data_IF_026055014309
#
_entry.id   IF_026055014309
#
_cell.length_a   1.000
_cell.length_b   1.000
_cell.length_c   1.000
_cell.angle_alpha   90.00
_cell.angle_beta   90.00
_cell.angle_gamma   90.00
#
_symmetry.space_group_name_H-M   'P 1'
#
loop_
_entity.id
_entity.type
_entity.pdbx_description
1 polymer ?
#
# COMPACT_ATOMS: atom_id res chain seq x y z
N UNK A 1 16.07 -64.86 3.79
CA UNK A 1 15.97 -63.89 4.96
C UNK A 1 16.88 -62.61 4.00
N UNK A 2 18.07 -62.45 3.74
CA UNK A 2 19.14 -61.22 3.13
C UNK A 2 17.71 -60.90 1.82
N UNK A 3 17.46 -61.34 0.78
CA UNK A 3 16.35 -60.93 -0.45
C UNK A 3 15.24 -60.12 0.29
N UNK A 4 14.69 -60.47 1.36
CA UNK A 4 13.11 -59.84 2.24
C UNK A 4 13.67 -58.92 2.98
N UNK A 5 15.40 -58.39 3.48
CA UNK A 5 16.09 -57.07 4.16
C UNK A 5 16.43 -56.39 3.42
N UNK A 6 16.50 -56.48 2.45
CA UNK A 6 17.29 -55.85 0.98
C UNK A 6 16.00 -55.37 0.53
N UNK A 7 15.05 -56.08 0.16
CA UNK A 7 13.93 -55.18 -0.46
C UNK A 7 13.07 -54.55 0.72
N UNK A 8 12.91 -54.81 1.60
CA UNK A 8 12.22 -54.30 2.89
C UNK A 8 13.04 -52.93 3.06
N UNK A 9 14.79 -52.68 3.21
CA UNK A 9 15.43 -51.30 3.51
C UNK A 9 15.18 -50.65 1.55
N UNK A 10 14.72 -51.29 0.70
CA UNK A 10 14.32 -50.30 -0.46
C UNK A 10 13.08 -49.77 -0.45
N UNK A 11 11.98 -50.36 0.09
CA UNK A 11 10.68 -49.96 0.18
C UNK A 11 11.06 -48.56 1.02
N UNK A 12 11.41 -48.52 2.51
CA UNK A 12 11.69 -47.75 3.41
C UNK A 12 12.64 -46.42 2.84
N UNK A 13 13.68 -46.47 2.19
CA UNK A 13 14.36 -45.82 1.39
C UNK A 13 13.31 -44.92 0.06
N UNK A 14 12.58 -45.88 -0.48
CA UNK A 14 11.71 -45.13 -1.83
C UNK A 14 10.76 -44.22 -0.88
N UNK A 15 10.01 -44.54 0.40
CA UNK A 15 9.08 -44.01 1.24
C UNK A 15 9.66 -42.85 1.61
N UNK A 16 10.85 -43.03 2.15
CA UNK A 16 11.40 -41.65 2.69
C UNK A 16 11.90 -40.47 1.68
N UNK A 17 12.19 -40.85 0.32
CA UNK A 17 12.71 -40.39 -0.48
C UNK A 17 11.56 -39.61 -1.27
N UNK A 18 10.00 -40.54 -1.29
CA UNK A 18 9.11 -39.63 -2.21
C UNK A 18 8.83 -38.49 -0.59
N UNK A 19 8.61 -38.74 0.72
CA UNK A 19 8.34 -38.21 1.77
C UNK A 19 9.28 -36.94 1.51
N UNK A 20 10.30 -36.97 1.44
CA UNK A 20 11.42 -35.70 1.10
C UNK A 20 10.85 -35.15 -0.41
N UNK A 21 10.62 -35.81 -1.64
CA UNK A 21 10.53 -34.97 -2.53
C UNK A 21 8.89 -33.72 -2.25
N UNK A 22 7.70 -34.80 -2.22
CA UNK A 22 6.90 -34.29 -1.55
C UNK A 22 7.14 -33.14 -1.00
N UNK A 23 7.69 -33.51 0.13
CA UNK A 23 7.96 -32.08 1.52
C UNK A 23 8.74 -30.68 0.26
N UNK A 24 9.46 -31.31 -0.25
CA UNK A 24 10.42 -30.21 -0.96
C UNK A 24 9.37 -29.51 -1.82
N UNK A 25 8.56 -29.92 -2.89
CA UNK A 25 7.70 -29.45 -3.58
C UNK A 25 6.60 -28.91 -3.26
N UNK A 26 5.99 -29.25 -1.95
CA UNK A 26 5.04 -28.39 -1.10
C UNK A 26 5.17 -27.03 -0.17
N UNK A 27 6.55 -27.19 0.01
CA UNK A 27 7.32 -26.53 0.33
C UNK A 27 7.64 -24.98 -0.94
N UNK A 28 8.21 -25.54 -2.03
CA UNK A 28 8.26 -24.62 -2.97
C UNK A 28 7.00 -24.01 -3.86
N UNK A 29 5.93 -24.58 -3.60
CA UNK A 29 4.67 -24.22 -3.92
C UNK A 29 3.87 -23.09 -2.90
N UNK A 30 4.11 -23.55 -1.74
CA UNK A 30 3.83 -22.27 -0.87
C UNK A 30 4.52 -21.00 -1.13
N UNK A 31 6.38 -20.87 -1.04
CA UNK A 31 6.97 -20.00 -1.52
C UNK A 31 6.54 -19.37 -2.08
N UNK A 32 6.57 -19.87 -3.07
CA UNK A 32 6.14 -18.92 -4.73
C UNK A 32 4.92 -18.21 -4.45
N UNK A 33 3.50 -19.29 -4.04
CA UNK A 33 2.06 -18.48 -3.37
C UNK A 33 2.63 -17.35 -2.36
N UNK A 34 3.29 -17.36 -1.66
CA UNK A 34 3.90 -16.29 -0.59
C UNK A 34 4.39 -15.05 -1.84
N UNK A 35 5.42 -15.23 -2.62
CA UNK A 35 5.59 -14.42 -2.80
C UNK A 35 5.47 -13.42 -4.12
N UNK A 36 4.16 -14.49 -4.77
CA UNK A 36 2.81 -14.02 -5.51
C UNK A 36 2.23 -12.98 -4.86
N UNK A 37 1.82 -13.16 -3.42
CA UNK A 37 0.86 -12.06 -2.83
C UNK A 37 1.55 -11.62 -1.53
N UNK A 38 3.09 -10.82 -2.11
CA UNK A 38 3.83 -10.28 -1.17
C UNK A 38 3.93 -10.59 0.09
N UNK A 39 3.83 -12.50 0.70
CA UNK A 39 3.80 -12.78 1.86
C UNK A 39 5.12 -12.45 2.37
N UNK A 40 5.89 -11.80 2.02
CA UNK A 40 7.86 -12.60 2.29
C UNK A 40 8.02 -13.07 3.49
N UNK A 41 7.44 -12.64 4.81
CA UNK A 41 7.82 -13.35 6.14
C UNK A 41 7.58 -14.98 5.88
N UNK A 42 6.63 -15.12 5.50
CA UNK A 42 6.12 -16.47 4.52
C UNK A 42 7.34 -17.45 4.46
N UNK A 43 8.20 -16.57 3.90
CA UNK A 43 9.38 -17.12 3.36
C UNK A 43 11.08 -17.35 3.99
N UNK A 44 10.79 -16.24 4.89
CA UNK A 44 12.16 -16.31 5.94
C UNK A 44 12.20 -17.23 6.59
N UNK A 45 11.22 -18.20 6.82
CA UNK A 45 11.27 -19.42 8.09
C UNK A 45 11.86 -21.08 7.33
N UNK A 46 12.10 -20.53 6.10
CA UNK A 46 11.91 -21.61 4.89
C UNK A 46 13.37 -22.58 5.10
N UNK A 47 14.28 -21.55 4.03
CA UNK A 47 15.35 -23.22 3.40
C UNK A 47 14.81 -24.00 2.76
N UNK A 48 14.78 -23.72 1.58
CA UNK A 48 15.16 -24.83 0.12
C UNK A 48 15.04 -24.29 -0.73
N UNK A 49 14.46 -23.29 -1.26
CA UNK A 49 14.77 -22.51 -2.52
C UNK A 49 14.73 -20.98 -2.65
N UNK A 50 14.72 -20.65 -1.97
CA UNK A 50 15.29 -18.87 -1.93
C UNK A 50 16.20 -18.86 -0.41
N UNK A 51 17.34 -18.38 0.49
CA UNK A 51 18.27 -17.85 0.62
C UNK A 51 17.64 -16.87 1.88
N UNK A 52 17.63 -16.82 3.17
CA UNK A 52 16.93 -15.62 3.43
C UNK A 52 17.42 -14.24 3.29
N UNK A 53 18.91 -13.98 2.50
CA UNK A 53 19.39 -13.12 1.71
C UNK A 53 18.61 -12.91 0.56
N UNK A 54 18.16 -13.85 -0.11
CA UNK A 54 17.55 -13.50 -1.97
C UNK A 54 16.17 -13.36 -1.30
N UNK A 55 15.32 -13.65 -0.33
CA UNK A 55 14.36 -13.01 0.16
C UNK A 55 13.97 -11.42 0.59
N UNK A 56 15.54 -11.18 1.47
CA UNK A 56 15.75 -9.80 1.50
C UNK A 56 16.23 -8.92 0.66
N UNK A 57 16.65 -9.70 -0.24
CA UNK A 57 16.82 -8.84 -1.78
C UNK A 57 15.20 -9.04 -2.15
N UNK A 58 14.61 -9.91 -2.52
CA UNK A 58 13.45 -9.44 -3.46
C UNK A 58 12.57 -8.51 -2.41
N UNK A 59 12.41 -8.71 -1.30
CA UNK A 59 11.86 -7.54 -0.30
C UNK A 59 12.19 -6.25 -0.67
N UNK A 60 13.66 -6.15 -0.93
CA UNK A 60 14.21 -5.01 -0.81
C UNK A 60 13.72 -3.94 -2.41
N UNK A 61 13.98 -5.10 -2.86
CA UNK A 61 13.63 -4.49 -4.60
C UNK A 61 12.30 -4.37 -4.51
N UNK A 62 11.04 -5.27 -3.84
CA UNK A 62 9.64 -4.88 -4.22
C UNK A 62 9.33 -3.82 -3.06
N UNK A 63 10.16 -3.46 -1.85
CA UNK A 63 10.07 -2.08 -1.29
C UNK A 63 9.94 -0.70 -2.44
N UNK A 64 11.42 -0.95 -2.83
CA UNK A 64 12.32 0.10 -3.17
C UNK A 64 11.25 0.68 -4.66
N UNK A 65 10.63 -0.47 -5.24
CA UNK A 65 9.82 -0.18 -6.56
C UNK A 65 8.27 0.05 -5.90
N UNK A 66 7.56 -0.53 -4.78
CA UNK A 66 6.59 0.18 -4.61
C UNK A 66 5.91 0.33 -3.55
N UNK A 67 6.80 0.80 -2.96
CA UNK A 67 6.66 1.41 -1.54
C UNK A 67 7.60 2.84 -1.40
N UNK A 68 6.74 3.72 -1.10
CA UNK A 68 7.57 5.48 -0.15
C UNK A 68 8.81 5.12 0.39
N UNK A 69 9.88 5.24 0.39
CA UNK A 69 11.09 5.18 1.59
C UNK A 69 10.75 5.73 2.32
N UNK A 70 10.32 6.84 3.01
CA UNK A 70 9.84 7.38 4.31
C UNK A 70 9.01 7.15 5.04
N UNK A 71 7.60 7.49 4.27
CA UNK A 71 6.34 7.19 4.90
C UNK A 71 6.03 5.25 4.89
N UNK A 72 6.30 4.46 4.25
CA UNK A 72 5.68 3.18 3.83
C UNK A 72 4.76 3.10 3.62
N UNK A 73 3.96 3.87 2.84
CA UNK A 73 3.04 3.57 1.84
C UNK A 73 3.39 3.30 0.44
N UNK A 74 2.10 2.82 -0.19
CA UNK A 74 1.99 2.58 -1.61
C UNK A 74 3.05 4.06 -2.00
N UNK A 75 3.85 3.66 -3.17
CA UNK A 75 4.19 4.39 -4.25
C UNK A 75 3.52 5.19 -5.38
N UNK A 76 4.19 5.87 -6.32
CA UNK A 76 3.66 5.93 -7.73
C UNK A 76 3.42 5.24 -8.77
N UNK A 77 4.02 3.99 -8.79
CA UNK A 77 3.98 2.65 -9.75
C UNK A 77 2.65 1.94 -9.10
N UNK A 78 2.54 1.65 -7.92
CA UNK A 78 1.63 1.01 -7.16
C UNK A 78 0.27 2.02 -7.58
N UNK A 79 0.30 3.16 -7.28
CA UNK A 79 -0.91 4.28 -7.70
C UNK A 79 -1.58 4.14 -8.91
N UNK A 80 -0.73 3.87 -9.61
CA UNK A 80 -1.09 4.33 -11.56
C UNK A 80 -1.12 2.81 -11.96
N UNK A 81 -1.23 1.97 -11.14
CA UNK A 81 -1.30 0.33 -11.41
C UNK A 81 -3.06 0.22 -11.00
N UNK A 82 -2.88 0.59 -9.61
CA UNK A 82 -4.67 0.29 -8.70
C UNK A 82 -5.18 1.21 -9.50
N UNK A 83 -5.00 2.58 -9.48
CA UNK A 83 -5.97 3.55 -10.35
C UNK A 83 -6.38 3.04 -11.51
N UNK A 84 -5.72 2.16 -12.14
CA UNK A 84 -6.48 1.45 -13.67
C UNK A 84 -7.80 0.87 -14.02
N UNK A 85 -7.68 -0.23 -12.34
CA UNK A 85 -8.78 -0.91 -11.83
C UNK A 85 -9.91 -0.34 -11.35
N UNK A 86 -9.98 0.92 -11.08
CA UNK A 86 -10.77 1.66 -9.94
C UNK A 86 -12.26 1.61 -11.07
N UNK A 87 -12.27 2.20 -12.41
CA UNK A 87 -13.21 2.40 -13.10
C UNK A 87 -14.39 1.10 -12.53
N UNK A 88 -13.96 -0.18 -13.12
CA UNK A 88 -14.63 -1.90 -13.23
C UNK A 88 -14.43 -1.97 -11.12
N UNK A 89 -13.91 -1.41 -11.33
CA UNK A 89 -13.86 -1.92 -9.14
C UNK A 89 -14.77 -1.41 -8.66
N UNK A 90 -15.41 0.09 -9.14
CA UNK A 90 -15.86 0.91 -8.34
C UNK A 90 -15.71 1.43 -6.76
N UNK A 91 -15.47 3.03 -6.99
CA UNK A 91 -15.02 3.47 -5.74
C UNK A 91 -14.68 5.05 -5.73
N UNK A 92 -14.11 5.65 -4.76
CA UNK A 92 -13.04 6.68 -4.54
C UNK A 92 -12.15 7.11 -4.85
N UNK A 93 -11.65 7.64 -5.53
CA UNK A 93 -10.24 8.21 -5.44
C UNK A 93 -10.27 9.96 -4.93
N UNK A 94 -9.28 9.72 -3.95
CA UNK A 94 -9.29 11.26 -2.75
C UNK A 94 -7.69 10.90 -3.56
N UNK A 95 -7.68 12.94 -3.80
CA UNK A 95 -6.21 13.53 -3.74
C UNK A 95 -5.84 14.15 -2.32
N UNK A 96 -5.01 14.27 -2.23
CA UNK A 96 -4.52 15.45 -0.64
C UNK A 96 -3.22 15.89 -0.97
N UNK A 97 -3.30 17.34 -0.35
CA UNK A 97 -1.55 18.10 -0.33
C UNK A 97 -1.82 18.22 1.41
N UNK A 98 -0.81 18.36 2.03
CA UNK A 98 -0.34 19.09 3.29
C UNK A 98 -0.06 20.94 2.34
N UNK A 99 -1.11 21.14 3.19
CA UNK A 99 -1.47 23.00 3.23
C UNK A 99 -0.21 23.68 3.60
N UNK A 100 0.75 24.36 2.55
CA UNK A 100 1.92 25.16 2.80
C UNK A 100 3.26 24.31 3.01
N UNK A 101 2.79 23.19 2.98
CA UNK A 101 4.09 22.13 3.15
C UNK A 101 5.49 22.95 2.97
N UNK A 102 5.65 23.59 1.69
CA UNK A 102 6.79 24.10 1.77
C UNK A 102 7.64 25.27 2.80
N UNK A 103 6.50 26.20 3.04
CA UNK A 103 6.30 26.58 4.29
C UNK A 103 6.81 26.32 6.08
N UNK A 104 6.08 24.76 6.17
CA UNK A 104 6.59 24.09 7.00
C UNK A 104 8.06 23.88 7.22
N UNK A 105 8.87 22.99 6.20
CA UNK A 105 10.07 22.93 5.39
C UNK A 105 10.77 24.21 5.65
N UNK A 106 10.31 25.25 5.56
CA UNK A 106 11.20 26.74 5.01
C UNK A 106 11.27 27.24 6.99
N UNK A 107 10.15 26.73 7.27
CA UNK A 107 10.41 27.23 9.18
C UNK A 107 11.05 26.67 10.00
N UNK A 108 10.78 25.08 9.77
CA UNK A 108 10.75 24.04 11.05
C UNK A 108 11.78 23.20 10.16
N UNK A 109 12.38 23.27 9.02
CA UNK A 109 13.62 22.15 8.56
C UNK A 109 12.68 21.30 8.30
N UNK A 110 13.68 20.15 7.20
CA UNK A 110 12.73 19.48 6.68
C UNK A 110 12.67 17.82 7.67
N UNK A 111 13.31 17.82 8.55
CA UNK A 111 13.20 16.69 9.69
C UNK A 111 11.46 17.12 10.06
N UNK A 112 10.86 17.98 10.67
CA UNK A 112 9.83 17.91 11.01
C UNK A 112 8.85 17.95 9.45
N UNK A 113 9.30 18.38 8.28
CA UNK A 113 8.68 17.57 7.09
C UNK A 113 8.04 16.83 7.27
N UNK A 114 9.63 15.47 7.16
CA UNK A 114 9.34 14.03 7.26
C UNK A 114 8.08 13.96 8.41
N UNK A 115 8.44 14.24 9.68
CA UNK A 115 7.74 14.08 10.36
C UNK A 115 5.78 14.00 10.03
N UNK A 116 5.55 15.05 9.25
CA UNK A 116 4.46 15.72 9.35
C UNK A 116 4.19 14.41 7.68
N UNK A 117 4.68 14.19 7.36
CA UNK A 117 4.71 13.01 6.40
C UNK A 117 4.22 11.75 6.66
N UNK A 118 5.22 11.59 7.37
CA UNK A 118 4.59 10.53 8.44
C UNK A 118 3.88 9.96 8.88
N UNK A 119 2.89 11.25 9.86
CA UNK A 119 2.18 11.35 10.45
C UNK A 119 0.95 11.40 9.49
N UNK A 120 0.85 11.99 8.28
CA UNK A 120 -0.60 11.91 7.61
C UNK A 120 -0.66 10.18 7.20
N UNK A 121 0.34 9.89 6.55
CA UNK A 121 0.18 8.08 6.44
C UNK A 121 -0.38 7.18 7.45
N UNK A 122 0.30 8.02 8.78
CA UNK A 122 -0.33 6.80 10.21
C UNK A 122 -1.65 7.23 10.25
N UNK A 123 -1.93 8.71 10.45
CA UNK A 123 -3.69 8.90 10.34
C UNK A 123 -4.29 8.26 9.43
N UNK A 124 -3.96 7.94 8.34
CA UNK A 124 -5.14 7.18 7.21
C UNK A 124 -5.08 6.44 7.55
N UNK A 125 -3.88 5.77 7.90
CA UNK A 125 -4.16 3.92 7.95
C UNK A 125 -4.79 3.81 9.42
N UNK A 126 -4.75 4.52 10.25
CA UNK A 126 -5.83 4.15 11.38
C UNK A 126 -7.36 4.65 11.51
N UNK A 127 -7.73 4.93 10.07
CA UNK A 127 -9.18 5.71 10.12
C UNK A 127 -9.36 5.15 8.87
N UNK A 128 -8.55 4.04 7.52
CA UNK A 128 -8.90 3.68 6.87
C UNK A 128 -9.05 2.42 6.79
N UNK A 129 -9.83 1.28 6.87
CA UNK A 129 -10.29 -0.35 7.01
C UNK A 129 -9.44 -0.81 5.63
N UNK A 130 -8.56 -1.84 6.59
CA UNK A 130 -7.34 -2.11 5.00
C UNK A 130 -8.34 -3.10 4.00
N UNK A 131 -8.94 -3.57 4.02
CA UNK A 131 -10.30 -4.01 3.34
C UNK A 131 -10.79 -3.10 2.13
N UNK A 132 -10.94 -1.82 2.48
CA UNK A 132 -11.47 -0.84 2.13
C UNK A 132 -10.79 0.20 1.28
N UNK A 133 -9.70 0.24 1.65
CA UNK A 133 -8.70 1.53 1.43
C UNK A 133 -7.10 1.05 0.98
N UNK A 134 -6.36 1.73 0.04
CA UNK A 134 -5.31 1.60 -0.04
C UNK A 134 -4.61 3.31 0.36
N UNK A 135 -3.55 3.36 0.76
CA UNK A 135 -2.95 4.80 0.62
C UNK A 135 -1.33 4.92 0.02
N UNK A 136 -1.66 6.14 -0.90
CA UNK A 136 -0.58 6.25 -1.81
C UNK A 136 0.27 7.55 -0.95
N UNK A 137 1.77 7.79 -1.60
CA UNK A 137 2.24 8.78 -1.91
C UNK A 137 3.12 8.43 -2.80
N UNK A 138 3.17 9.50 -3.98
CA UNK A 138 3.46 9.52 -5.10
C UNK A 138 4.24 10.67 -5.62
N UNK A 139 4.39 12.06 -4.70
CA UNK A 139 4.98 13.45 -4.82
C UNK A 139 5.68 13.69 -3.50
N UNK A 140 6.09 14.69 -3.53
CA UNK A 140 6.40 15.37 -2.65
C UNK A 140 5.50 15.02 -1.17
N UNK A 141 4.18 16.22 -0.91
CA UNK A 141 3.23 15.90 -0.18
C UNK A 141 2.10 15.77 -0.76
N UNK A 142 1.92 15.24 -1.87
CA UNK A 142 0.83 14.18 -2.46
C UNK A 142 0.88 12.95 -2.19
N UNK A 143 -0.06 12.70 -1.89
CA UNK A 143 -1.00 11.69 -1.21
C UNK A 143 -2.21 11.20 -1.77
N UNK A 144 -2.60 9.98 -2.37
CA UNK A 144 -4.10 9.47 -2.69
C UNK A 144 -4.55 8.62 -1.83
N UNK A 145 -5.88 8.20 -1.93
CA UNK A 145 -6.16 6.87 -1.06
C UNK A 145 -7.46 6.73 -2.15
N UNK A 146 -7.81 5.55 -2.93
CA UNK A 146 -8.48 4.68 -3.50
C UNK A 146 -9.30 3.46 -2.10
N UNK A 147 -10.61 4.44 -2.26
CA UNK A 147 -10.99 3.78 -1.19
C UNK A 147 -12.75 3.07 -2.04
N UNK A 148 -12.45 1.77 -1.71
CA UNK A 148 -13.82 0.66 -2.51
C UNK A 148 -14.45 0.06 -1.47
N UNK A 149 -15.97 -0.05 -1.71
CA UNK A 149 -16.81 -0.93 -0.82
C UNK A 149 -17.15 0.04 0.34
N UNK A 150 -17.48 1.62 0.34
CA UNK A 150 -18.21 2.00 1.52
C UNK A 150 -19.10 3.40 0.64
N UNK A 151 -19.80 3.62 1.41
CA UNK A 151 -20.30 4.99 0.94
C UNK A 151 -19.41 6.27 0.84
N UNK A 152 -19.77 7.29 0.54
CA UNK A 152 -19.35 8.93 0.66
C UNK A 152 -19.16 9.38 2.18
N UNK A 153 -20.43 9.07 2.63
CA UNK A 153 -20.92 9.48 4.05
C UNK A 153 -19.70 9.19 4.92
N UNK A 154 -19.40 7.52 4.44
CA UNK A 154 -18.37 6.95 5.67
C UNK A 154 -16.86 7.43 5.24
N UNK A 155 -16.46 7.47 3.73
CA UNK A 155 -15.29 8.32 3.64
C UNK A 155 -15.60 9.84 4.00
N UNK A 156 -16.03 10.80 3.96
CA UNK A 156 -15.87 11.94 3.92
C UNK A 156 -15.70 12.24 5.93
N UNK A 157 -16.73 10.55 6.33
CA UNK A 157 -16.29 10.80 7.89
C UNK A 157 -14.99 10.41 8.46
N UNK A 158 -14.25 9.66 7.88
CA UNK A 158 -12.72 8.98 7.71
C UNK A 158 -11.73 10.63 7.36
N UNK A 159 -12.08 10.99 6.27
CA UNK A 159 -11.03 11.84 5.66
C UNK A 159 -11.11 13.48 6.13
N UNK A 160 -12.63 13.70 7.22
CA UNK A 160 -12.59 14.82 8.27
C UNK A 160 -11.46 15.09 9.57
N UNK A 161 -10.94 13.23 9.52
CA UNK A 161 -10.10 13.67 10.58
C UNK A 161 -8.51 13.79 10.03
N UNK A 162 -8.26 14.17 9.35
CA UNK A 162 -6.94 13.89 8.53
C UNK A 162 -7.37 15.67 7.88
N UNK A 163 -8.37 16.33 7.22
CA UNK A 163 -8.41 17.86 7.44
C UNK A 163 -7.52 18.57 8.19
N UNK A 164 -7.71 18.62 9.71
CA UNK A 164 -6.58 18.79 10.35
C UNK A 164 -6.32 17.90 11.48
N UNK A 165 -4.56 18.30 11.71
CA UNK A 165 -4.03 17.41 12.11
C UNK A 165 -3.10 18.18 13.11
N UNK A 166 -1.97 17.52 13.93
CA UNK A 166 -1.56 17.91 14.73
C UNK A 166 0.08 17.11 14.92
N UNK A 167 1.13 18.05 15.23
CA UNK A 167 2.87 17.10 15.05
C UNK A 167 3.03 18.01 16.01
N UNK A 168 3.71 17.42 17.11
CA UNK A 168 3.57 18.27 18.19
C UNK A 168 2.69 19.45 18.56
N UNK A 169 3.04 20.51 19.03
CA UNK A 169 2.35 21.73 18.91
C UNK A 169 1.96 22.47 17.73
N UNK A 170 1.79 22.05 16.57
CA UNK A 170 1.77 22.45 15.48
C UNK A 170 0.92 21.84 14.99
N UNK A 171 0.11 23.12 14.66
CA UNK A 171 -1.50 23.06 13.74
C UNK A 171 -1.17 22.74 12.14
N UNK A 172 -1.47 21.78 11.77
CA UNK A 172 -1.26 21.25 10.12
C UNK A 172 -2.80 20.83 9.84
N UNK A 173 -3.29 21.18 8.20
CA UNK A 173 -3.81 21.18 7.39
C UNK A 173 -3.86 20.32 6.21
N UNK A 174 -4.35 19.34 5.22
CA UNK A 174 -4.76 19.18 4.50
C UNK A 174 -5.56 19.51 3.64
N UNK A 175 -5.95 19.79 2.46
CA UNK A 175 -6.69 19.94 1.31
C UNK A 175 -6.86 18.39 0.70
N UNK A 176 -8.42 18.67 -0.12
CA UNK A 176 -8.68 17.05 -0.42
C UNK A 176 -9.51 17.18 -1.42
N UNK A 177 -9.11 16.56 -2.48
CA UNK A 177 -10.69 16.26 -3.89
C UNK A 177 -11.25 14.55 -3.87
N UNK A 178 -11.85 14.62 -4.01
CA UNK A 178 -12.46 13.35 -4.01
C UNK A 178 -13.41 13.08 -4.99
N UNK A 179 -13.18 12.07 -5.91
CA UNK A 179 -14.06 11.87 -6.91
C UNK A 179 -14.45 10.36 -7.26
N UNK A 180 -15.75 9.90 -7.53
CA UNK A 180 -16.17 8.37 -7.35
C UNK A 180 -16.25 8.62 -9.16
N UNK A 181 -15.43 7.05 -9.51
CA UNK A 181 -15.34 6.33 -10.40
C UNK A 181 -16.40 6.13 -11.76
N UNK A 182 -17.33 6.41 -10.97
CA UNK A 182 -18.89 6.52 -12.25
C UNK A 182 -19.39 8.32 -12.15
N UNK A 183 -18.16 9.04 -12.00
CA UNK A 183 -18.45 10.31 -12.57
C UNK A 183 -17.94 10.95 -13.89
N UNK A 184 -17.00 9.41 -14.61
CA UNK A 184 -16.08 9.94 -15.59
C UNK A 184 -15.94 8.44 -16.32
N UNK A 185 -15.94 8.35 -17.58
CA UNK A 185 -15.41 7.05 -18.14
C UNK A 185 -14.29 6.58 -18.28
N UNK A 186 -13.35 7.31 -18.26
CA UNK A 186 -11.98 7.49 -18.36
C UNK A 186 -11.33 7.35 -16.95
N UNK A 187 -10.23 6.60 -16.73
CA UNK A 187 -8.72 7.28 -15.75
C UNK A 187 -8.60 8.66 -15.52
N UNK A 188 -8.17 8.88 -16.89
CA UNK A 188 -7.56 9.81 -16.73
C UNK A 188 -8.63 11.09 -16.44
N UNK A 189 -9.46 11.38 -17.13
CA UNK A 189 -10.45 12.27 -16.51
C UNK A 189 -11.28 12.11 -14.92
N UNK A 190 -10.90 10.54 -14.54
CA UNK A 190 -11.31 10.53 -12.93
C UNK A 190 -9.89 11.59 -12.03
N UNK A 191 -8.98 11.35 -12.94
CA UNK A 191 -7.62 11.72 -12.12
C UNK A 191 -7.48 13.26 -12.43
N UNK A 192 -8.24 13.78 -13.14
CA UNK A 192 -8.24 14.77 -13.29
C UNK A 192 -9.54 15.53 -12.65
N UNK A 193 -10.52 15.23 -12.70
CA UNK A 193 -11.55 15.30 -11.89
C UNK A 193 -11.61 15.67 -10.23
N UNK A 194 -10.45 14.80 -9.70
CA UNK A 194 -10.01 14.97 -8.33
C UNK A 194 -8.81 15.86 -8.26
N UNK A 195 -8.34 16.23 -9.06
CA UNK A 195 -6.97 17.09 -8.81
C UNK A 195 -7.87 18.63 -8.80
N UNK A 196 -8.70 18.76 -9.78
CA UNK A 196 -10.22 20.13 -10.13
C UNK A 196 -10.58 20.48 -8.84
N UNK A 197 -11.14 19.15 -8.18
CA UNK A 197 -11.44 19.56 -6.90
C UNK A 197 -10.50 19.84 -5.86
N UNK A 198 -9.27 18.98 -5.66
CA UNK A 198 -8.09 19.40 -4.59
C UNK A 198 -7.63 20.95 -4.70
N UNK A 199 -7.93 21.26 -6.23
CA UNK A 199 -7.51 22.73 -6.51
C UNK A 199 -8.92 23.40 -5.95
N UNK A 200 -9.94 22.85 -5.96
CA UNK A 200 -11.09 24.00 -5.32
C UNK A 200 -11.00 23.93 -4.09
N UNK A 201 -10.38 23.00 -3.49
CA UNK A 201 -10.27 23.07 -1.65
C UNK A 201 -8.94 24.09 -1.32
N UNK A 202 -7.84 24.06 -1.94
CA UNK A 202 -6.79 25.22 -1.71
C UNK A 202 -7.52 26.50 -2.39
N UNK A 203 -8.34 26.67 -3.33
CA UNK A 203 -8.57 27.83 -3.22
C UNK A 203 -9.70 28.82 -2.49
N UNK A 204 -10.67 27.88 -1.90
CA UNK A 204 -11.51 28.11 -1.49
C UNK A 204 -10.96 28.31 0.26
N UNK A 205 -9.80 28.45 0.64
CA UNK A 205 -9.48 28.83 1.95
C UNK A 205 -8.22 27.83 2.44
N UNK A 206 -8.19 26.35 1.24
CA UNK A 206 -7.70 25.46 1.97
C UNK A 206 -8.51 24.35 3.26
N UNK A 207 -7.89 23.52 3.61
CA UNK A 207 -8.52 22.37 4.85
C UNK A 207 -9.46 21.89 4.91
N UNK A 208 -9.71 21.71 3.80
CA UNK A 208 -11.49 21.54 3.42
C UNK A 208 -11.32 20.46 2.27
N UNK A 209 -12.43 19.46 2.05
CA UNK A 209 -12.79 18.35 1.71
C UNK A 209 -13.70 18.96 0.31
N UNK A 210 -13.42 19.53 -1.24
CA UNK A 210 -13.98 19.01 -2.13
C UNK A 210 -14.47 17.85 -2.69
N UNK A 211 -15.88 17.71 -3.01
CA UNK A 211 -16.61 16.06 -3.84
C UNK A 211 -17.57 16.98 -4.90
N UNK A 212 -18.06 17.96 -4.84
CA UNK A 212 -18.65 18.32 -5.63
C UNK A 212 -18.36 19.89 -6.51
#
# INVERSE_FOLDING_TARGET
MIIFFAALVAVISGTSCLYLVRRVINRGIVEKEAIINNHFERVLDGGLFFSAADVKKLYSMYNSAFLDDLTKAMGRKSFDEDLKALPEKGGYLCLFDVDKFKNINDTFGHLLGDEVLMKVVKILKSQIPVDKGKIYRFGGDEFAVIYTGGTLEELLSILKEIVHFQVGSINLSTSIGVAHSNECTTVERLKMLADERLYKSKKNGRAQISWQ
#
